data_IF_535780590592
#
_entry.id   IF_535780590592
#
_cell.length_a   1.000
_cell.length_b   1.000
_cell.length_c   1.000
_cell.angle_alpha   90.00
_cell.angle_beta   90.00
_cell.angle_gamma   90.00
#
_symmetry.space_group_name_H-M   'P 1'
#
loop_
_entity.id
_entity.type
_entity.pdbx_description
1 polymer ?
#
# COMPACT_ATOMS: atom_id res chain seq x y z
N UNK A 1 -10.09 5.10 14.49
CA UNK A 1 -9.17 5.67 15.12
C UNK A 1 -8.45 4.89 16.54
N UNK A 2 -9.04 5.18 17.11
CA UNK A 2 -8.81 3.86 18.73
C UNK A 2 -8.24 3.55 18.01
N UNK A 3 -8.86 2.20 17.50
CA UNK A 3 -8.59 0.63 17.02
C UNK A 3 -7.03 0.86 16.48
N UNK A 4 -7.09 1.68 15.07
CA UNK A 4 -5.90 1.89 14.37
C UNK A 4 -4.61 1.74 15.59
N UNK A 5 -4.99 2.95 16.73
CA UNK A 5 -3.70 3.42 17.23
C UNK A 5 -3.62 2.30 18.30
N UNK A 6 -4.41 1.56 18.77
CA UNK A 6 -4.42 0.38 19.44
C UNK A 6 -3.52 -0.79 19.01
N UNK A 7 -4.24 -1.17 17.52
CA UNK A 7 -2.90 -2.20 16.57
C UNK A 7 -1.61 -1.61 16.82
N UNK A 8 -2.09 -0.26 16.68
CA UNK A 8 -0.36 0.44 16.45
C UNK A 8 1.14 -0.26 17.77
N UNK A 9 0.16 0.55 18.82
CA UNK A 9 0.43 -0.19 20.55
C UNK A 9 0.59 -1.90 20.89
N UNK A 10 -0.13 -2.41 19.82
CA UNK A 10 0.22 -3.72 20.55
C UNK A 10 1.98 -4.50 19.78
N UNK A 11 2.03 -3.65 18.38
CA UNK A 11 2.80 -4.02 17.39
C UNK A 11 4.01 -3.38 18.22
N UNK A 12 4.32 -2.07 18.46
CA UNK A 12 5.29 -1.32 18.31
C UNK A 12 5.76 -0.55 20.44
N UNK A 13 4.31 -0.98 20.89
CA UNK A 13 4.58 -0.64 22.59
C UNK A 13 3.60 0.58 22.96
N UNK A 14 3.17 0.42 24.15
CA UNK A 14 2.70 2.08 24.23
C UNK A 14 3.27 2.78 24.41
N UNK A 15 4.65 3.14 24.33
CA UNK A 15 5.86 4.29 24.70
C UNK A 15 5.78 4.72 22.99
N UNK A 16 5.15 4.36 22.01
CA UNK A 16 4.96 4.82 21.16
C UNK A 16 3.63 5.60 20.64
N UNK A 17 2.87 5.44 20.98
CA UNK A 17 1.10 5.42 20.61
C UNK A 17 1.25 6.58 19.69
N UNK A 18 1.74 7.81 20.12
CA UNK A 18 2.01 8.76 19.45
C UNK A 18 2.31 9.04 18.08
N UNK A 19 3.71 7.86 17.71
CA UNK A 19 3.73 7.53 16.32
C UNK A 19 2.72 7.12 15.53
N UNK A 20 1.86 5.84 16.19
CA UNK A 20 0.93 5.51 15.64
C UNK A 20 -0.79 6.17 15.61
N UNK A 21 -1.05 7.11 16.41
CA UNK A 21 -1.78 8.76 16.28
C UNK A 21 -1.36 9.22 15.34
N UNK A 22 -0.17 9.81 15.13
CA UNK A 22 0.30 10.41 14.12
C UNK A 22 0.27 9.89 12.76
N UNK A 23 0.27 8.59 12.25
CA UNK A 23 -0.40 7.68 11.34
C UNK A 23 -1.44 7.92 10.96
N UNK A 24 -2.17 7.46 12.05
CA UNK A 24 -3.77 7.57 11.77
C UNK A 24 -4.21 8.71 11.41
N UNK A 25 -3.41 10.29 11.56
CA UNK A 25 -4.18 11.38 11.22
C UNK A 25 -3.89 11.57 9.94
N UNK A 26 -2.86 11.18 9.82
CA UNK A 26 -2.07 11.24 8.16
C UNK A 26 -3.33 10.29 7.08
N UNK A 27 -3.14 9.02 7.70
CA UNK A 27 -4.06 8.95 6.54
C UNK A 27 -5.84 8.80 6.88
N UNK A 28 -5.70 9.90 7.85
CA UNK A 28 -7.45 10.79 7.78
C UNK A 28 -7.33 11.97 7.17
N UNK A 29 -6.45 12.55 6.79
CA UNK A 29 -6.06 13.98 5.91
C UNK A 29 -7.51 14.08 4.70
N UNK A 30 -8.07 14.79 4.86
CA UNK A 30 -9.15 14.95 3.86
C UNK A 30 -9.34 15.08 2.56
N UNK A 31 -8.10 14.98 1.80
CA UNK A 31 -7.93 14.96 0.42
C UNK A 31 -7.56 13.75 0.10
N UNK A 32 -7.50 12.71 1.08
CA UNK A 32 -7.34 11.61 0.80
C UNK A 32 -9.32 10.68 0.68
N UNK A 33 -8.78 10.00 -0.44
CA UNK A 33 -10.45 9.18 -0.53
C UNK A 33 -9.96 7.42 -1.08
N UNK A 34 -8.96 6.93 -1.52
CA UNK A 34 -8.91 6.01 -1.21
C UNK A 34 -7.72 5.32 -0.34
N UNK A 35 -6.80 6.59 -0.35
CA UNK A 35 -5.74 6.41 0.57
C UNK A 35 -5.58 6.46 1.98
N UNK A 36 -6.35 5.84 2.99
CA UNK A 36 -7.35 6.18 3.70
C UNK A 36 -6.86 4.89 4.69
N UNK A 37 -7.60 5.75 5.99
CA UNK A 37 -7.38 4.74 6.86
C UNK A 37 -8.12 3.15 6.72
N UNK A 38 -9.06 3.17 6.18
CA UNK A 38 -9.81 1.88 5.57
C UNK A 38 -8.89 1.16 4.41
N UNK A 39 -8.22 1.99 4.17
CA UNK A 39 -7.06 1.38 2.95
C UNK A 39 -5.77 0.38 3.97
N UNK A 40 -5.30 1.44 5.20
CA UNK A 40 -4.28 0.93 6.02
C UNK A 40 -4.88 -0.22 6.40
N UNK A 41 -5.90 -0.15 6.86
CA UNK A 41 -6.74 -1.75 7.82
C UNK A 41 -6.51 -2.67 6.76
N UNK A 42 -7.49 -2.43 5.53
CA UNK A 42 -7.34 -3.35 4.71
C UNK A 42 -5.91 -4.07 4.46
N UNK A 43 -5.22 -3.57 3.97
CA UNK A 43 -3.76 -3.50 3.45
C UNK A 43 -2.92 -4.62 4.89
N UNK A 44 -3.28 -3.75 6.28
CA UNK A 44 -2.35 -4.72 7.59
C UNK A 44 -3.54 -6.14 7.78
N UNK A 45 -4.92 -5.82 7.67
CA UNK A 45 -5.62 -7.05 7.38
C UNK A 45 -4.83 -8.04 6.68
N UNK A 46 -4.98 -7.78 5.52
CA UNK A 46 -3.97 -8.89 4.54
C UNK A 46 -2.47 -9.42 4.68
N UNK A 47 -2.13 -8.28 5.70
CA UNK A 47 -0.48 -8.35 6.31
C UNK A 47 -0.45 -9.85 7.17
N UNK A 48 -1.63 -9.33 7.92
CA UNK A 48 -2.14 -10.27 9.09
C UNK A 48 -2.13 -11.87 8.62
N UNK A 49 -3.51 -12.14 7.72
CA UNK A 49 -3.54 -13.08 7.21
C UNK A 49 -2.32 -14.08 6.47
N UNK A 50 -1.40 -13.26 5.36
CA UNK A 50 -0.38 -13.88 4.85
C UNK A 50 1.27 -13.97 5.80
N UNK A 51 0.98 -13.46 6.89
CA UNK A 51 2.11 -13.39 8.28
C UNK A 51 3.09 -14.73 8.10
N UNK A 52 2.50 -15.90 8.02
CA UNK A 52 3.20 -16.97 8.18
C UNK A 52 4.12 -17.31 6.15
N UNK A 53 3.94 -16.23 5.58
CA UNK A 53 5.04 -16.27 4.41
C UNK A 53 5.93 -15.34 4.68
N UNK A 54 5.53 -14.24 5.53
CA UNK A 54 6.70 -13.28 5.64
C UNK A 54 8.19 -14.16 6.50
N UNK A 55 9.01 -13.54 6.45
CA UNK A 55 10.32 -13.81 7.42
C UNK A 55 10.20 -13.41 8.86
N UNK A 56 9.98 -11.55 8.66
CA UNK A 56 9.79 -10.89 9.70
C UNK A 56 8.01 -10.10 9.61
N UNK A 57 7.14 -10.63 10.14
CA UNK A 57 5.84 -10.00 9.73
C UNK A 57 5.45 -8.62 10.79
N UNK A 58 6.31 -8.83 11.53
CA UNK A 58 6.55 -7.16 12.70
C UNK A 58 6.99 -6.38 11.21
N UNK A 59 8.14 -6.42 10.78
CA UNK A 59 8.52 -5.64 10.37
C UNK A 59 8.03 -5.39 9.03
N UNK A 60 7.12 -6.03 8.23
CA UNK A 60 6.28 -6.10 7.35
C UNK A 60 4.77 -5.18 7.81
N UNK A 61 4.23 -5.58 8.35
CA UNK A 61 3.35 -4.23 9.58
C UNK A 61 3.55 -2.71 9.79
N UNK A 62 5.31 -2.59 10.26
CA UNK A 62 5.72 -1.64 10.20
C UNK A 62 5.55 -0.31 9.08
N UNK A 63 6.21 -1.60 7.86
CA UNK A 63 6.08 -1.07 6.37
C UNK A 63 4.85 -0.58 6.14
N UNK A 64 3.72 -1.73 6.04
CA UNK A 64 2.20 -1.67 5.63
C UNK A 64 1.70 0.28 6.52
N UNK A 65 2.28 0.33 8.01
CA UNK A 65 1.77 1.41 8.21
C UNK A 65 3.01 2.94 7.86
N UNK A 66 3.69 2.48 7.20
CA UNK A 66 4.69 3.80 6.36
C UNK A 66 3.89 3.77 5.40
N UNK A 67 3.81 2.95 4.35
CA UNK A 67 4.17 2.81 2.65
C UNK A 67 3.10 4.39 1.89
N UNK A 68 1.58 4.70 2.47
CA UNK A 68 1.60 5.75 1.97
C UNK A 68 0.94 7.12 3.32
N UNK A 69 2.22 7.00 4.13
CA UNK A 69 1.74 7.76 5.31
C UNK A 69 2.04 9.48 4.62
N UNK A 70 3.12 9.35 3.78
CA UNK A 70 3.20 10.84 2.69
C UNK A 70 2.12 10.24 1.69
N UNK A 71 1.41 11.17 1.12
CA UNK A 71 0.43 11.09 0.46
C UNK A 71 0.05 12.83 -0.39
N UNK A 72 0.58 12.68 -1.48
CA UNK A 72 0.47 14.11 -2.34
C UNK A 72 0.20 13.97 -3.64
N UNK A 73 -0.69 13.79 -4.31
CA UNK A 73 -1.20 13.43 -5.47
C UNK A 73 -0.26 14.46 -6.59
N UNK A 74 0.09 15.21 -6.04
CA UNK A 74 0.57 16.08 -6.99
C UNK A 74 2.21 16.20 -7.08
N UNK A 75 2.49 14.60 -6.31
CA UNK A 75 4.29 14.10 -6.33
C UNK A 75 4.63 13.26 -6.79
N UNK A 76 5.23 13.12 -7.47
CA UNK A 76 6.40 11.69 -7.51
C UNK A 76 7.61 10.93 -6.78
N UNK A 77 7.23 12.03 -5.23
CA UNK A 77 8.34 11.16 -4.06
C UNK A 77 7.43 10.98 -3.17
N UNK A 78 6.49 10.00 -3.01
CA UNK A 78 5.66 9.83 -1.89
C UNK A 78 6.07 8.80 -1.38
N UNK A 79 6.55 7.51 -1.91
CA UNK A 79 7.05 6.30 -1.37
C UNK A 79 8.36 6.88 -0.75
N UNK A 80 9.60 7.24 -1.32
CA UNK A 80 10.43 8.09 -0.74
C UNK A 80 10.13 8.96 0.88
N UNK A 81 9.55 9.52 0.65
CA UNK A 81 9.03 10.70 1.38
C UNK A 81 8.71 9.60 2.85
N UNK A 82 7.83 8.82 2.43
CA UNK A 82 7.34 8.18 3.33
C UNK A 82 7.98 7.32 4.44
N UNK A 83 9.12 6.74 3.37
CA UNK A 83 10.28 5.60 3.38
C UNK A 83 10.97 6.49 4.57
N UNK A 84 11.84 8.04 4.42
CA UNK A 84 12.36 8.91 5.36
C UNK A 84 11.51 9.05 6.48
N UNK A 85 10.44 9.41 6.35
CA UNK A 85 8.99 9.34 7.18
C UNK A 85 9.97 8.53 8.42
N UNK A 86 9.61 6.85 7.59
CA UNK A 86 9.56 5.69 9.09
C UNK A 86 11.38 5.92 9.83
N UNK A 87 12.20 6.04 8.62
CA UNK A 87 13.43 6.17 9.12
C UNK A 87 13.59 6.99 10.23
N UNK A 88 12.89 8.16 10.49
CA UNK A 88 13.38 9.10 11.23
C UNK A 88 12.25 8.93 12.71
N UNK A 89 10.72 8.27 12.55
CA UNK A 89 9.95 7.78 13.72
C UNK A 89 10.59 6.50 14.13
N UNK A 90 10.84 5.69 13.67
CA UNK A 90 11.40 4.46 14.21
C UNK A 90 12.89 4.41 14.86
N UNK A 91 13.65 5.81 14.55
CA UNK A 91 14.89 5.77 15.17
C UNK A 91 15.16 5.79 16.50
N UNK A 92 13.19 6.87 17.36
CA UNK A 92 13.35 6.96 18.63
C UNK A 92 12.83 6.09 19.39
N UNK A 93 12.74 4.96 18.40
CA UNK A 93 12.10 3.41 19.64
C UNK A 93 13.28 2.75 19.75
N UNK A 94 12.90 1.54 20.35
CA UNK A 94 14.13 0.06 20.84
C UNK A 94 14.37 -0.78 19.33
N UNK A 95 13.46 -0.29 18.62
CA UNK A 95 13.52 -0.88 17.40
C UNK A 95 15.43 -1.05 16.85
N UNK A 96 15.53 -2.55 16.23
CA UNK A 96 17.34 -2.71 15.35
C UNK A 96 17.36 -1.97 14.44
N UNK A 97 18.71 -1.03 14.01
CA UNK A 97 18.71 -0.44 13.11
C UNK A 97 18.65 -0.94 12.00
N UNK A 98 18.55 -2.76 11.49
CA UNK A 98 18.31 -3.68 10.56
C UNK A 98 17.04 -3.75 10.19
N UNK A 99 16.00 -3.83 11.64
CA UNK A 99 14.70 -3.52 11.12
C UNK A 99 14.22 -2.12 10.78
N UNK A 100 14.80 -1.29 11.28
CA UNK A 100 14.34 0.30 10.36
C UNK A 100 14.99 0.16 8.88
N UNK A 101 15.93 -0.65 8.58
CA UNK A 101 16.55 -0.52 7.48
C UNK A 101 15.53 -1.18 6.37
N UNK A 102 15.01 -2.48 7.11
CA UNK A 102 14.04 -2.94 6.36
C UNK A 102 13.07 -2.31 5.88
N UNK A 103 12.42 -1.75 6.98
CA UNK A 103 11.04 -1.00 6.83
C UNK A 103 11.21 0.15 5.47
N UNK A 104 12.47 0.59 5.75
CA UNK A 104 13.00 1.74 4.33
C UNK A 104 12.77 1.25 3.41
N UNK A 105 13.23 0.14 3.07
CA UNK A 105 13.20 -0.62 1.94
C UNK A 105 12.12 -1.22 1.72
N UNK A 106 10.96 -1.88 2.31
CA UNK A 106 9.84 -2.14 1.95
C UNK A 106 8.67 -1.02 2.01
N UNK A 107 8.87 -0.50 2.54
CA UNK A 107 8.25 1.20 1.81
C UNK A 107 8.83 1.73 0.51
N UNK A 108 10.19 1.58 -0.10
CA UNK A 108 10.26 2.09 -1.13
C UNK A 108 10.14 1.45 -1.87
N UNK A 109 9.77 -0.04 -1.92
CA UNK A 109 9.26 -1.18 -2.91
C UNK A 109 8.19 -0.93 -3.69
N UNK A 110 7.65 -0.41 -2.98
CA UNK A 110 5.93 -0.30 -3.24
C UNK A 110 5.80 0.45 -4.44
N UNK A 111 7.06 1.43 -5.08
CA UNK A 111 7.34 2.39 -5.50
C UNK A 111 6.62 1.59 -7.00
N UNK A 112 7.37 0.33 -7.26
CA UNK A 112 7.26 -0.65 -8.19
C UNK A 112 5.99 -2.28 -8.48
N UNK A 113 6.09 -2.14 -6.93
CA UNK A 113 5.76 -3.26 -6.24
C UNK A 113 5.99 -4.80 -6.99
N UNK A 114 7.34 -4.83 -7.19
CA UNK A 114 8.08 -6.03 -7.71
C UNK A 114 8.87 -6.30 -6.57
N UNK A 115 8.26 -7.30 -5.61
CA UNK A 115 9.75 -7.90 -4.95
C UNK A 115 10.57 -9.11 -5.81
N UNK A 116 11.98 -9.64 -5.59
CA UNK A 116 12.83 -10.24 -6.07
C UNK A 116 12.28 -11.72 -5.82
N UNK A 117 12.41 -12.69 -6.56
CA UNK A 117 12.52 -14.15 -6.14
C UNK A 117 12.76 -14.59 -4.67
N UNK A 118 12.21 -14.66 -3.66
CA UNK A 118 12.52 -15.16 -2.21
C UNK A 118 12.40 -13.74 -1.11
N UNK A 119 12.21 -12.79 -1.57
CA UNK A 119 12.07 -11.59 -0.80
C UNK A 119 10.28 -11.57 -0.10
N UNK A 120 10.58 -12.18 0.74
CA UNK A 120 8.59 -13.00 1.25
C UNK A 120 8.15 -11.71 1.92
N UNK A 121 9.25 -10.86 2.48
CA UNK A 121 8.44 -9.99 3.07
C UNK A 121 8.03 -8.73 2.53
N UNK A 122 8.49 -8.96 1.35
CA UNK A 122 7.86 -7.77 -0.03
C UNK A 122 7.04 -8.17 -0.52
N UNK A 123 7.33 -9.69 -0.69
CA UNK A 123 6.18 -9.84 -1.36
C UNK A 123 4.66 -9.99 -0.53
N UNK A 124 4.68 -10.39 0.70
CA UNK A 124 3.65 -9.86 1.52
C UNK A 124 2.52 -8.16 1.49
N UNK A 125 4.07 -7.46 1.70
CA UNK A 125 3.60 -6.05 1.73
C UNK A 125 2.70 -5.77 0.30
N UNK A 126 3.61 -5.94 -1.02
CA UNK A 126 2.87 -5.56 -2.19
C UNK A 126 1.36 -6.51 -2.74
N UNK A 127 1.57 -7.67 -1.92
CA UNK A 127 0.51 -8.71 -2.10
C UNK A 127 -1.06 -7.68 -1.40
N UNK A 128 -0.45 -7.31 -0.60
CA UNK A 128 -1.60 -6.71 0.93
C UNK A 128 -1.82 -5.27 -0.01
N UNK A 129 -0.94 -4.70 -0.05
CA UNK A 129 -1.24 -3.36 -1.04
C UNK A 129 -2.03 -2.91 -2.44
N UNK A 130 -1.73 -4.50 -3.64
CA UNK A 130 -2.37 -4.58 -4.34
C UNK A 130 -3.82 -5.10 -4.37
N UNK A 131 -3.98 -5.98 -3.41
CA UNK A 131 -5.16 -6.59 -3.15
C UNK A 131 -6.53 -5.91 -3.45
N UNK A 132 -6.47 -5.23 -3.58
CA UNK A 132 -7.89 -3.76 -4.31
C UNK A 132 -8.34 -3.84 -5.93
N UNK A 133 -7.19 -4.23 -6.38
CA UNK A 133 -6.99 -4.74 -7.49
C UNK A 133 -7.81 -6.14 -8.08
N UNK A 134 -7.45 -6.97 -6.99
CA UNK A 134 -8.43 -8.62 -7.51
C UNK A 134 -10.02 -8.55 -6.17
N UNK A 135 -10.01 -7.35 -5.69
CA UNK A 135 -11.69 -7.36 -5.41
C UNK A 135 -12.30 -7.43 -6.58
N UNK A 136 -13.80 -7.89 -5.85
CA UNK A 136 -15.09 -7.77 -6.94
C UNK A 136 -15.50 -6.36 -7.80
N UNK A 137 -16.39 -6.67 -8.68
CA UNK A 137 -16.39 -5.78 -9.75
C UNK A 137 -16.79 -3.99 -8.71
N UNK A 138 -17.69 -4.57 -7.92
CA UNK A 138 -18.27 -3.21 -7.47
C UNK A 138 -17.33 -2.07 -6.68
N UNK A 139 -16.52 -3.19 -5.93
CA UNK A 139 -15.48 -2.60 -5.00
C UNK A 139 -14.34 -2.01 -5.94
N UNK A 140 -13.91 -2.62 -6.80
CA UNK A 140 -13.10 -2.11 -7.91
C UNK A 140 -13.36 -1.01 -8.26
N UNK A 141 -14.89 -0.50 -8.86
CA UNK A 141 -14.96 0.34 -9.31
C UNK A 141 -15.31 1.31 -8.43
N UNK A 142 -15.42 1.47 -6.94
CA UNK A 142 -15.29 2.12 -5.74
C UNK A 142 -14.23 2.65 -6.20
N UNK A 143 -13.02 1.97 -6.06
CA UNK A 143 -11.32 2.32 -5.78
C UNK A 143 -11.10 3.37 -6.85
N UNK A 144 -11.55 2.85 -8.45
CA UNK A 144 -11.24 3.60 -9.27
C UNK A 144 -12.10 5.41 -9.05
N UNK A 145 -13.09 5.55 -9.01
CA UNK A 145 -13.48 6.21 -8.53
C UNK A 145 -13.06 7.26 -7.30
N UNK A 146 -13.01 6.56 -6.37
CA UNK A 146 -12.07 7.16 -4.99
C UNK A 146 -10.49 7.95 -5.92
N UNK A 147 -9.57 6.95 -6.35
CA UNK A 147 -8.76 7.15 -7.02
C UNK A 147 -8.95 8.63 -7.99
N UNK A 148 -9.81 8.61 -8.68
CA UNK A 148 -10.10 9.51 -9.92
C UNK A 148 -10.23 10.68 -8.79
N UNK A 149 -11.04 10.93 -7.69
CA UNK A 149 -11.34 12.20 -7.10
C UNK A 149 -9.92 12.56 -6.11
N UNK A 150 -8.92 11.91 -5.76
CA UNK A 150 -7.81 11.74 -5.51
C UNK A 150 -7.16 13.05 -6.30
N UNK A 151 -7.16 12.43 -7.77
CA UNK A 151 -6.77 13.58 -8.90
C UNK A 151 -7.42 14.41 -9.64
N UNK A 152 -8.62 14.69 -8.91
CA UNK A 152 -9.45 15.66 -9.48
C UNK A 152 -9.28 17.01 -10.17
N UNK A 153 -8.10 17.52 -9.76
CA UNK A 153 -7.22 18.55 -10.12
C UNK A 153 -6.59 18.53 -11.62
N UNK A 154 -6.33 17.05 -12.18
CA UNK A 154 -6.18 16.36 -13.28
C UNK A 154 -7.01 16.44 -14.22
N UNK A 155 -6.85 17.56 -15.53
CA UNK A 155 -7.58 17.17 -16.38
C UNK A 155 -7.64 15.70 -16.81
N UNK A 156 -8.77 15.61 -17.42
CA UNK A 156 -9.48 14.22 -17.59
C UNK A 156 -8.47 13.73 -18.76
N UNK A 157 -8.13 14.26 -19.54
CA UNK A 157 -7.19 13.67 -20.79
C UNK A 157 -5.98 13.29 -20.33
N UNK A 158 -5.30 13.72 -19.31
CA UNK A 158 -3.93 13.62 -18.81
C UNK A 158 -4.22 12.61 -17.50
N UNK A 159 -5.13 12.61 -16.71
CA UNK A 159 -5.57 11.65 -16.10
C UNK A 159 -5.71 10.53 -16.65
N UNK A 160 -6.63 9.78 -17.28
CA UNK A 160 -6.40 9.00 -18.43
C UNK A 160 -5.37 8.26 -18.90
N UNK A 161 -4.49 9.36 -19.35
CA UNK A 161 -3.25 8.63 -20.33
C UNK A 161 -1.89 7.83 -19.08
N UNK A 162 -2.49 9.18 -17.50
CA UNK A 162 -1.23 8.49 -16.75
C UNK A 162 -1.69 7.23 -15.72
N UNK A 163 -2.82 7.29 -15.40
CA UNK A 163 -3.68 5.96 -15.11
C UNK A 163 -3.40 4.99 -16.00
N UNK A 164 -3.26 4.99 -17.41
CA UNK A 164 -3.21 4.01 -18.01
C UNK A 164 -1.84 3.63 -18.44
N UNK A 165 -1.08 4.16 -18.16
CA UNK A 165 0.30 3.81 -18.09
C UNK A 165 0.67 3.23 -16.80
N UNK A 166 0.33 3.74 -15.67
CA UNK A 166 0.41 2.80 -14.39
C UNK A 166 -0.41 1.51 -14.53
N UNK A 167 -1.59 0.92 -14.76
CA UNK A 167 -2.26 0.19 -14.79
C UNK A 167 -1.27 -0.59 -15.98
N UNK A 168 -1.23 -0.23 -17.34
CA UNK A 168 0.11 -0.83 -18.38
C UNK A 168 1.17 -1.62 -17.53
N UNK A 169 2.02 -0.85 -17.11
CA UNK A 169 3.13 -0.95 -16.03
C UNK A 169 2.77 -2.50 -15.36
N UNK A 170 1.33 -2.14 -14.05
CA UNK A 170 0.90 -3.87 -14.20
C UNK A 170 0.76 -4.92 -14.45
N UNK A 171 0.26 -4.82 -15.12
CA UNK A 171 0.21 -5.88 -16.39
C UNK A 171 1.16 -6.21 -17.10
N UNK A 172 2.24 -5.69 -17.31
CA UNK A 172 3.77 -6.00 -18.10
C UNK A 172 4.73 -7.10 -16.71
N UNK A 173 4.02 -6.73 -15.33
CA UNK A 173 4.63 -7.81 -14.75
C UNK A 173 4.41 -9.17 -14.73
N UNK A 174 5.02 -10.03 -14.49
CA UNK A 174 4.81 -11.65 -14.68
C UNK A 174 3.69 -12.05 -13.76
N UNK A 175 3.77 -11.51 -12.79
CA UNK A 175 2.55 -11.50 -11.46
C UNK A 175 2.58 -10.43 -11.00
N UNK A 176 1.34 -10.26 -11.04
CA UNK A 176 1.02 -9.30 -9.56
C UNK A 176 0.98 -9.57 -8.50
N UNK A 177 0.46 -10.95 -8.25
CA UNK A 177 0.82 -11.70 -6.27
C UNK A 177 1.58 -12.37 -6.36
N UNK A 178 2.32 -12.49 -5.76
CA UNK A 178 3.47 -13.52 -5.30
C UNK A 178 3.14 -14.63 -4.33
N UNK A 179 2.76 -14.35 -3.19
CA UNK A 179 2.18 -15.25 -2.23
C UNK A 179 1.61 -16.67 -2.77
N UNK A 180 1.64 -17.96 -2.54
CA UNK A 180 0.46 -18.66 -2.99
C UNK A 180 -1.07 -18.37 -3.38
N UNK A 181 -1.41 -17.74 -1.55
CA UNK A 181 -2.50 -17.53 -1.16
C UNK A 181 -3.22 -16.52 -2.21
N UNK A 182 -2.51 -15.07 -2.06
CA UNK A 182 -3.09 -13.71 -2.67
C UNK A 182 -3.09 -14.35 -4.15
N UNK A 183 -1.98 -15.02 -4.75
CA UNK A 183 -2.39 -15.41 -6.04
C UNK A 183 -3.08 -16.08 -6.91
N UNK A 184 -3.57 -17.50 -5.96
CA UNK A 184 -4.98 -18.16 -6.38
C UNK A 184 -6.13 -17.02 -6.11
N UNK A 185 -6.16 -16.04 -4.88
CA UNK A 185 -7.62 -15.35 -4.71
C UNK A 185 -7.52 -14.28 -5.78
N UNK A 186 -6.68 -13.80 -5.83
CA UNK A 186 -6.78 -12.02 -6.42
C UNK A 186 -6.31 -12.52 -8.03
N UNK A 187 -5.09 -13.29 -8.60
CA UNK A 187 -4.65 -12.79 -9.52
C UNK A 187 -5.44 -12.55 -11.11
N UNK A 188 -6.01 -13.69 -11.28
CA UNK A 188 -7.09 -13.67 -12.45
C UNK A 188 -7.84 -12.43 -12.29
N UNK A 189 -8.51 -11.80 -11.22
CA UNK A 189 -9.79 -10.73 -11.06
C UNK A 189 -9.13 -9.77 -11.32
N UNK A 190 -8.01 -9.51 -10.44
CA UNK A 190 -6.75 -8.36 -10.87
C UNK A 190 -7.11 -7.67 -12.43
N UNK A 191 -6.04 -8.96 -13.21
CA UNK A 191 -5.87 -8.67 -14.81
C UNK A 191 -7.38 -8.68 -15.58
N UNK A 192 -8.12 -8.67 -15.11
CA UNK A 192 -9.15 -9.10 -15.64
C UNK A 192 -10.07 -7.40 -15.54
N UNK A 193 -9.92 -6.76 -14.02
CA UNK A 193 -10.68 -5.75 -13.56
C UNK A 193 -9.89 -4.53 -14.24
N UNK A 194 -7.98 -4.85 -14.10
CA UNK A 194 -7.23 -3.78 -14.89
C UNK A 194 -7.25 -3.79 -16.25
N UNK A 195 -7.67 -4.49 -17.18
CA UNK A 195 -8.00 -4.06 -18.52
C UNK A 195 -9.58 -3.94 -18.98
N UNK A 196 -10.35 -4.04 -17.91
CA UNK A 196 -11.92 -3.69 -18.00
C UNK A 196 -12.05 -1.80 -18.00
N UNK A 197 -10.96 -1.64 -16.94
CA UNK A 197 -10.26 -0.12 -16.17
C UNK A 197 -9.48 0.47 -17.74
N UNK A 198 -8.75 -0.40 -18.28
CA UNK A 198 -8.09 0.18 -19.58
C UNK A 198 -9.15 0.20 -20.85
N UNK A 199 -10.53 -0.33 -20.76
CA UNK A 199 -10.88 -0.13 -22.02
C UNK A 199 -11.70 0.95 -22.04
N UNK A 200 -12.27 0.65 -20.47
CA UNK A 200 -12.97 2.47 -20.13
C UNK A 200 -12.55 3.63 -20.23
N UNK A 201 -11.08 3.52 -20.05
CA UNK A 201 -10.33 4.85 -19.86
C UNK A 201 -10.08 5.04 -21.90
N UNK A 202 -10.25 4.22 -22.36
CA UNK A 202 -9.97 4.56 -23.85
C UNK A 202 -10.96 4.61 -24.80
N UNK A 203 -12.58 4.55 -24.13
CA UNK A 203 -13.29 4.74 -24.77
C UNK A 203 -13.93 6.11 -24.58
#
# INVERSE_FOLDING_TARGET
MEELVDRWVALAGPHTRHIGTELSERYGEPHRRYHTRDHLTAVLDLVDELAGHAETPDVVRLAAWFHDAVYDPERADNEERSARLAARMLADTDLAQQDIDQVVRLVELTTTHSPEDGDTNGQVLCDADLAVLGAEPGQYAAYTAAVREEYAFVPDEFFKAGRAEVLNGLLALPKLFHTPAAHDRFEERARNNIRTELMLLNA
#
